data_IF_711975885299
#
_entry.id   IF_711975885299
#
_cell.length_a   1.000
_cell.length_b   1.000
_cell.length_c   1.000
_cell.angle_alpha   90.00
_cell.angle_beta   90.00
_cell.angle_gamma   90.00
#
_symmetry.space_group_name_H-M   'P 1'
#
loop_
_entity.id
_entity.type
_entity.pdbx_description
1 polymer ?
#
# COMPACT_ATOMS: atom_id res chain seq x y z
N UNK A 1 -10.41 -6.79 -39.74
CA UNK A 1 -10.44 -6.38 -38.54
C UNK A 1 -10.61 -4.76 -38.16
N UNK A 2 -10.37 -4.13 -39.73
CA UNK A 2 -10.38 -2.81 -39.99
C UNK A 2 -11.34 -1.87 -40.11
N UNK A 3 -12.33 -2.78 -40.43
CA UNK A 3 -13.77 -2.67 -40.69
C UNK A 3 -14.59 -2.12 -39.86
N UNK A 4 -14.66 -2.54 -38.19
CA UNK A 4 -15.17 -2.46 -37.12
C UNK A 4 -15.19 -0.95 -36.26
N UNK A 5 -14.27 -0.32 -36.79
CA UNK A 5 -13.57 0.32 -36.44
C UNK A 5 -13.85 2.01 -37.46
N UNK A 6 -15.03 1.92 -38.20
CA UNK A 6 -15.24 3.06 -39.22
C UNK A 6 -16.61 3.44 -38.81
N UNK A 7 -16.03 4.66 -38.17
CA UNK A 7 -17.39 5.78 -37.70
C UNK A 7 -17.10 6.02 -36.12
N UNK A 8 -16.11 5.21 -35.75
CA UNK A 8 -15.88 6.19 -34.45
C UNK A 8 -14.21 6.69 -34.32
N UNK A 9 -14.83 8.10 -33.78
CA UNK A 9 -13.82 9.41 -33.75
C UNK A 9 -12.77 8.57 -32.79
N UNK A 10 -11.40 7.81 -32.82
CA UNK A 10 -11.04 7.97 -31.54
C UNK A 10 -9.70 9.43 -31.50
N UNK A 11 -10.01 9.96 -30.19
CA UNK A 11 -9.61 11.44 -30.03
C UNK A 11 -7.42 10.99 -30.39
N UNK A 12 -7.16 11.25 -30.21
CA UNK A 12 -5.82 11.26 -30.39
C UNK A 12 -5.33 10.96 -29.42
N UNK A 13 -5.72 12.37 -28.47
CA UNK A 13 -5.21 12.38 -27.17
C UNK A 13 -6.44 12.32 -26.13
N UNK A 14 -6.11 11.88 -24.73
CA UNK A 14 -6.76 11.34 -23.84
C UNK A 14 -7.20 12.95 -22.79
N UNK A 15 -8.53 13.20 -23.14
CA UNK A 15 -8.82 14.37 -22.18
C UNK A 15 -8.31 14.75 -20.89
N UNK A 16 -8.06 13.97 -20.14
CA UNK A 16 -6.94 13.92 -19.20
C UNK A 16 -5.27 13.83 -19.06
N UNK A 17 -5.05 13.67 -20.61
CA UNK A 17 -3.17 13.70 -20.55
C UNK A 17 -2.97 15.29 -20.08
N UNK A 18 -3.59 16.42 -20.38
CA UNK A 18 -3.48 17.83 -19.68
C UNK A 18 -3.06 18.05 -17.88
N UNK A 19 -3.74 16.66 -17.40
CA UNK A 19 -3.23 16.45 -16.19
C UNK A 19 -1.81 15.73 -15.89
N UNK A 20 -0.97 16.86 -15.56
CA UNK A 20 0.76 17.02 -15.46
C UNK A 20 1.70 15.37 -15.65
N UNK A 21 2.35 15.61 -16.69
CA UNK A 21 3.01 14.04 -16.59
C UNK A 21 4.32 14.19 -15.60
N UNK A 22 3.98 14.36 -14.31
CA UNK A 22 4.93 14.87 -13.50
C UNK A 22 5.09 13.21 -12.12
N UNK A 23 6.58 13.33 -11.66
CA UNK A 23 6.32 12.20 -10.30
C UNK A 23 4.95 12.27 -9.67
N UNK A 24 4.19 11.86 -9.25
CA UNK A 24 3.68 11.96 -8.31
C UNK A 24 4.00 12.52 -7.12
N UNK A 25 3.53 13.56 -6.76
CA UNK A 25 4.24 14.51 -5.14
C UNK A 25 4.03 13.32 -4.38
N UNK A 26 5.08 13.33 -3.38
CA UNK A 26 4.49 12.94 -1.76
C UNK A 26 3.59 13.40 -1.17
N UNK A 27 2.48 13.79 -0.88
CA UNK A 27 1.23 14.72 -0.26
C UNK A 27 0.42 14.90 -1.55
N UNK A 28 -0.11 14.16 -2.44
CA UNK A 28 -0.45 14.73 -3.32
C UNK A 28 -2.56 14.42 -2.58
N UNK A 29 -2.16 13.69 -1.80
CA UNK A 29 -3.95 13.48 -1.31
C UNK A 29 -4.24 14.88 0.01
N UNK A 30 -3.55 15.60 -0.16
CA UNK A 30 -3.81 17.04 0.08
C UNK A 30 -4.50 17.68 -0.43
N UNK A 31 -4.90 17.47 -1.89
CA UNK A 31 -5.27 17.83 -3.03
C UNK A 31 -6.96 17.89 -2.44
N UNK A 32 -7.11 16.41 -1.50
CA UNK A 32 -8.56 16.46 -1.60
C UNK A 32 -9.10 17.62 -0.43
N UNK A 33 -7.89 18.08 0.50
CA UNK A 33 -7.90 18.99 1.68
C UNK A 33 -9.17 18.31 2.96
N UNK A 34 -9.02 17.46 3.09
CA UNK A 34 -9.73 16.39 3.84
C UNK A 34 -8.37 16.02 5.15
N UNK A 35 -8.65 16.67 6.07
CA UNK A 35 -7.34 16.80 7.38
C UNK A 35 -7.42 14.97 8.11
N UNK A 36 -8.87 14.94 7.90
CA UNK A 36 -8.98 13.06 8.86
C UNK A 36 -8.83 12.09 7.98
N UNK A 37 -8.42 12.40 6.26
CA UNK A 37 -7.92 11.49 5.25
C UNK A 37 -6.67 11.08 6.01
N UNK A 38 -6.37 12.49 5.48
CA UNK A 38 -4.69 12.89 5.81
C UNK A 38 -4.07 12.19 7.02
N UNK A 39 -4.81 11.99 8.09
CA UNK A 39 -4.33 11.82 9.52
C UNK A 39 -4.36 10.07 9.62
N UNK A 40 -5.72 9.37 9.03
CA UNK A 40 -6.00 8.03 8.65
C UNK A 40 -4.90 7.80 7.90
N UNK A 41 -4.11 8.08 6.87
CA UNK A 41 -2.95 7.88 5.80
C UNK A 41 -1.57 7.49 6.67
N UNK A 42 -1.67 8.57 7.65
CA UNK A 42 -0.52 9.19 8.38
C UNK A 42 -0.45 7.75 9.52
N UNK A 43 -1.47 7.29 10.13
CA UNK A 43 -1.46 6.15 10.97
C UNK A 43 -1.68 4.84 10.30
N UNK A 44 -1.81 4.72 9.12
CA UNK A 44 -2.16 3.55 8.13
C UNK A 44 -0.66 3.41 7.89
N UNK A 45 0.51 4.35 7.37
CA UNK A 45 1.79 4.08 6.84
C UNK A 45 2.64 3.77 8.55
N UNK A 46 2.32 4.34 9.49
CA UNK A 46 3.13 4.05 10.64
C UNK A 46 2.58 2.46 11.06
N UNK A 47 1.09 2.98 11.38
CA UNK A 47 1.30 0.77 11.66
C UNK A 47 1.33 0.33 10.74
N UNK A 48 1.48 -0.03 9.69
CA UNK A 48 1.23 -1.45 8.35
C UNK A 48 2.62 -2.40 8.78
N UNK A 49 2.55 -3.65 9.06
CA UNK A 49 3.78 -4.50 9.34
C UNK A 49 4.35 -4.90 7.64
N UNK A 50 3.28 -5.05 6.71
CA UNK A 50 3.94 -5.03 5.25
C UNK A 50 4.93 -3.88 5.04
N UNK A 51 4.56 -2.83 5.12
CA UNK A 51 5.18 -1.29 4.58
C UNK A 51 6.68 -1.28 5.83
N UNK A 52 7.07 -2.02 6.86
CA UNK A 52 7.55 -2.44 7.88
C UNK A 52 8.84 -3.26 7.80
N UNK A 53 8.28 -4.65 7.01
CA UNK A 53 8.89 -5.42 6.00
C UNK A 53 9.19 -4.84 4.91
N UNK A 54 8.71 -3.91 4.10
CA UNK A 54 9.58 -3.72 2.53
C UNK A 54 10.84 -2.80 2.87
N UNK A 55 10.80 -1.96 4.41
CA UNK A 55 11.69 -1.03 4.87
C UNK A 55 12.83 -1.96 5.11
N UNK A 56 12.62 -3.08 5.61
CA UNK A 56 13.82 -4.20 6.59
C UNK A 56 14.53 -4.60 5.43
N UNK A 57 13.27 -4.57 4.03
CA UNK A 57 14.45 -5.80 2.71
C UNK A 57 15.18 -4.46 2.15
N UNK A 58 15.11 -3.11 2.24
CA UNK A 58 15.93 -1.75 1.81
C UNK A 58 16.60 -2.09 2.49
N UNK A 59 16.58 -2.08 4.12
CA UNK A 59 18.21 -1.87 4.72
C UNK A 59 18.81 -3.58 4.46
N UNK A 60 17.96 -4.66 4.74
CA UNK A 60 19.35 -5.99 3.91
C UNK A 60 19.48 -5.32 2.59
N UNK A 61 19.24 -5.23 1.72
CA UNK A 61 19.71 -4.86 0.12
C UNK A 61 21.02 -3.13 0.52
N UNK A 62 20.69 -2.88 1.06
CA UNK A 62 21.88 -1.24 1.40
C UNK A 62 23.01 -2.37 1.88
N UNK A 63 23.01 -3.35 3.17
CA UNK A 63 23.91 -4.45 4.06
C UNK A 63 24.65 -5.53 2.42
N UNK A 64 23.55 -5.73 1.34
CA UNK A 64 24.46 -6.23 1.04
C UNK A 64 25.05 -5.46 -0.35
N UNK A 65 24.60 -4.39 -0.59
CA UNK A 65 26.06 -3.25 -1.14
C UNK A 65 27.05 -2.87 -0.79
N UNK A 66 26.99 -2.82 0.53
CA UNK A 66 28.13 -2.32 1.44
C UNK A 66 29.17 -3.89 1.60
N UNK A 67 28.58 -5.11 1.49
CA UNK A 67 29.66 -6.44 1.34
C UNK A 67 29.91 -6.20 0.01
N UNK A 68 29.22 -5.70 -0.75
CA UNK A 68 29.60 -6.29 -2.36
C UNK A 68 30.94 -4.84 -2.47
N UNK A 69 30.66 -3.82 -1.72
CA UNK A 69 31.69 -2.32 -2.21
C UNK A 69 33.21 -3.17 -1.21
N UNK A 70 32.87 -3.53 -0.04
CA UNK A 70 33.74 -4.22 0.55
C UNK A 70 34.57 -5.52 0.15
N UNK A 71 34.16 -6.19 -0.85
CA UNK A 71 34.67 -6.84 -1.75
C UNK A 71 35.71 -6.41 -2.51
N UNK A 72 36.22 -5.23 -2.98
CA UNK A 72 36.77 -4.43 -3.99
C UNK A 72 37.96 -4.29 -3.12
N UNK A 73 37.76 -4.00 -1.23
CA UNK A 73 39.15 -3.57 -0.45
C UNK A 73 39.78 -5.08 -0.04
N UNK A 74 41.13 -4.77 0.17
CA UNK A 74 42.00 -5.86 1.10
C UNK A 74 41.05 -6.05 2.23
N UNK A 75 41.27 -7.66 2.28
CA UNK A 75 40.45 -8.37 3.88
C UNK A 75 41.44 -8.27 4.76
N UNK A 76 41.80 -8.18 6.14
CA UNK A 76 42.38 -8.59 7.15
C UNK A 76 41.72 -9.52 7.88
N UNK A 77 42.41 -10.42 8.37
CA UNK A 77 42.38 -11.75 9.40
C UNK A 77 43.45 -12.20 10.00
N UNK A 78 42.85 -11.72 11.31
CA UNK A 78 43.34 -12.16 13.00
C UNK A 78 42.85 -13.86 12.86
N UNK A 79 44.07 -14.59 13.07
CA UNK A 79 43.43 -16.15 14.10
C UNK A 79 44.34 -16.17 14.46
N UNK A 80 43.84 -16.80 15.68
CA UNK A 80 44.32 -17.09 17.34
C UNK A 80 44.29 -18.55 17.37
N UNK A 81 44.81 -19.03 17.49
CA UNK A 81 44.70 -20.71 18.15
C UNK A 81 45.58 -20.74 19.38
N UNK A 82 44.71 -21.16 20.56
CA UNK A 82 44.04 -21.56 21.94
C UNK A 82 43.95 -22.66 21.81
N UNK A 83 45.06 -23.81 22.51
CA UNK A 83 45.09 -24.95 22.86
C UNK A 83 45.23 -25.58 24.13
N UNK A 84 44.33 -25.71 24.99
CA UNK A 84 44.02 -26.87 26.21
C UNK A 84 44.58 -27.84 26.65
N UNK A 85 45.80 -28.18 27.28
CA UNK A 85 45.86 -29.83 27.56
C UNK A 85 45.13 -29.56 29.41
N UNK A 86 44.49 -30.30 29.44
CA UNK A 86 43.51 -30.64 30.84
C UNK A 86 44.39 -32.44 30.74
N UNK A 87 45.61 -32.78 31.74
CA UNK A 87 45.66 -33.59 32.62
C UNK A 87 44.93 -33.66 33.45
N UNK A 88 44.38 -34.79 34.25
CA UNK A 88 43.79 -34.52 35.07
C UNK A 88 43.95 -34.30 36.86
N UNK A 89 44.04 -32.84 36.50
CA UNK A 89 44.90 -32.04 38.19
C UNK A 89 44.40 -30.54 38.09
N UNK A 90 43.80 -29.96 38.78
CA UNK A 90 43.62 -28.70 38.92
C UNK A 90 44.29 -27.57 38.49
N UNK A 91 45.23 -27.78 37.09
CA UNK A 91 45.78 -26.68 36.57
C UNK A 91 45.61 -26.34 35.02
N UNK A 92 44.22 -25.77 34.89
CA UNK A 92 44.17 -25.42 33.71
C UNK A 92 44.55 -24.18 33.02
N UNK A 93 45.88 -25.06 32.41
CA UNK A 93 46.75 -24.04 31.35
C UNK A 93 46.13 -23.31 30.14
N UNK A 94 45.31 -22.21 30.11
CA UNK A 94 45.22 -22.13 28.61
C UNK A 94 45.91 -21.25 28.45
N UNK A 95 46.59 -21.07 27.12
CA UNK A 95 47.82 -20.00 26.86
C UNK A 95 47.16 -19.92 25.09
N UNK A 96 47.39 -18.54 24.92
CA UNK A 96 47.25 -18.49 23.02
C UNK A 96 48.63 -18.97 22.65
N UNK A 97 48.92 -20.02 21.71
CA UNK A 97 49.67 -20.42 21.53
C UNK A 97 50.57 -20.02 20.42
N UNK A 98 49.73 -19.01 19.06
CA UNK A 98 49.80 -18.69 18.14
C UNK A 98 48.69 -17.42 17.83
N UNK A 99 49.33 -16.41 17.19
CA UNK A 99 48.28 -15.71 16.47
C UNK A 99 49.00 -14.71 15.11
N UNK A 100 47.94 -15.49 13.96
CA UNK A 100 48.45 -15.39 12.18
C UNK A 100 47.75 -14.06 12.00
N UNK A 101 48.43 -12.72 11.63
CA UNK A 101 47.81 -11.87 10.94
C UNK A 101 47.69 -12.26 9.35
N UNK A 102 46.76 -12.45 8.76
CA UNK A 102 46.91 -12.48 7.50
C UNK A 102 46.19 -11.18 6.33
N UNK A 103 46.64 -10.97 5.49
CA UNK A 103 46.05 -10.13 4.75
C UNK A 103 45.36 -10.48 3.20
N UNK A 104 44.48 -10.48 2.62
CA UNK A 104 44.55 -10.86 1.12
C UNK A 104 43.67 -9.70 0.63
N UNK A 105 43.72 -9.60 -0.60
CA UNK A 105 43.30 -8.89 -1.68
C UNK A 105 43.36 -9.41 -2.98
N UNK A 106 41.56 -9.49 -3.83
CA UNK A 106 41.84 -9.86 -5.45
C UNK A 106 42.00 -8.47 -5.79
N UNK A 107 42.87 -8.70 -6.76
CA UNK A 107 42.68 -7.84 -7.77
C UNK A 107 42.17 -7.79 -9.21
N UNK A 108 41.10 -6.98 -9.29
CA UNK A 108 40.05 -6.97 -10.27
C UNK A 108 40.15 -6.56 -11.59
N UNK A 109 40.83 -7.80 -12.19
CA UNK A 109 41.51 -7.65 -13.65
C UNK A 109 40.77 -7.31 -14.77
N UNK A 110 39.39 -8.28 -14.80
CA UNK A 110 38.01 -8.69 -15.46
C UNK A 110 36.63 -8.03 -15.45
N UNK A 111 36.98 -7.49 -14.12
CA UNK A 111 35.50 -6.35 -14.15
C UNK A 111 34.81 -6.94 -12.45
N UNK A 112 34.81 -8.83 -11.95
CA UNK A 112 33.90 -9.30 -11.54
C UNK A 112 33.27 -8.81 -10.53
N UNK A 113 34.01 -8.08 -9.70
CA UNK A 113 33.44 -7.30 -8.55
C UNK A 113 32.99 -6.39 -8.56
N UNK A 114 33.61 -5.19 -9.70
CA UNK A 114 32.83 -4.36 -10.01
C UNK A 114 31.98 -4.29 -10.77
N UNK A 115 31.36 -5.38 -11.37
CA UNK A 115 30.38 -5.57 -11.88
C UNK A 115 28.71 -6.26 -10.65
N UNK A 116 29.71 -6.86 -9.64
CA UNK A 116 28.99 -7.60 -8.87
C UNK A 116 28.59 -6.02 -7.51
N UNK A 117 29.68 -5.37 -7.70
CA UNK A 117 28.92 -4.04 -6.80
C UNK A 117 27.74 -3.37 -7.60
N UNK A 118 28.15 -3.45 -8.54
CA UNK A 118 27.10 -2.32 -9.65
C UNK A 118 25.62 -3.00 -9.60
N UNK A 119 25.96 -4.71 -9.60
CA UNK A 119 24.66 -5.20 -9.66
C UNK A 119 24.00 -5.36 -8.28
N UNK A 120 24.41 -5.04 -7.35
CA UNK A 120 24.07 -4.71 -5.44
C UNK A 120 23.55 -3.33 -5.25
N UNK A 121 24.31 -2.64 -5.66
CA UNK A 121 23.51 -1.00 -5.87
C UNK A 121 22.31 -1.10 -6.49
N UNK A 122 22.45 -1.43 -8.00
CA UNK A 122 21.02 -1.89 -8.51
C UNK A 122 19.75 -2.42 -7.83
N UNK A 123 20.28 -3.68 -7.02
CA UNK A 123 19.45 -4.20 -6.12
C UNK A 123 18.75 -3.49 -5.25
N UNK A 124 19.85 -2.50 -4.55
CA UNK A 124 19.37 -1.47 -3.57
C UNK A 124 18.39 -0.59 -4.16
N UNK A 125 18.61 -0.04 -5.28
CA UNK A 125 17.61 0.97 -5.45
C UNK A 125 16.30 0.43 -5.99
N UNK A 126 16.40 -0.83 -6.39
CA UNK A 126 14.92 -1.77 -6.60
C UNK A 126 14.14 -1.50 -5.48
N UNK A 127 14.72 -2.39 -4.58
CA UNK A 127 14.32 -2.19 -3.24
C UNK A 127 13.33 -0.71 -2.48
N UNK A 128 14.38 0.13 -2.69
CA UNK A 128 13.87 1.80 -2.56
C UNK A 128 12.43 2.09 -3.36
N UNK A 129 12.56 1.62 -4.95
CA UNK A 129 11.68 2.17 -5.71
C UNK A 129 10.26 1.12 -5.07
N UNK A 130 10.58 -0.10 -4.49
CA UNK A 130 9.57 -1.02 -4.19
C UNK A 130 9.22 -0.65 -3.00
N UNK A 131 10.16 0.07 -2.27
CA UNK A 131 8.82 0.40 -0.16
C UNK A 131 8.41 1.83 -0.86
N UNK A 132 8.75 2.65 -2.15
CA UNK A 132 8.21 3.66 -2.31
C UNK A 132 6.42 3.74 -3.01
N UNK A 133 6.51 2.47 -3.78
CA UNK A 133 5.81 1.79 -4.74
C UNK A 133 4.67 1.72 -3.47
N UNK A 134 4.73 0.61 -2.43
CA UNK A 134 3.84 -0.22 -1.61
C UNK A 134 3.41 1.11 -0.60
N UNK A 135 4.20 2.29 0.03
CA UNK A 135 3.76 3.18 0.31
C UNK A 135 2.62 4.15 -0.17
N UNK A 136 2.99 4.75 -1.68
CA UNK A 136 1.96 5.46 -2.16
C UNK A 136 0.61 4.29 -2.77
N UNK A 137 0.91 3.13 -2.88
CA UNK A 137 -0.12 1.92 -2.80
C UNK A 137 -1.11 2.04 -1.81
N UNK A 138 -0.21 1.70 -0.55
CA UNK A 138 -0.99 1.83 0.90
C UNK A 138 -2.35 3.22 1.05
N UNK A 139 -1.29 3.99 0.62
CA UNK A 139 -2.18 5.62 0.81
C UNK A 139 -3.43 5.27 -0.18
N UNK A 140 -2.56 4.98 -1.24
CA UNK A 140 -4.20 5.16 -2.36
C UNK A 140 -5.45 4.11 -1.91
N UNK A 141 -5.18 3.41 -1.49
CA UNK A 141 -6.22 2.00 -0.99
C UNK A 141 -6.97 2.49 0.53
N UNK A 142 -6.02 3.20 1.27
CA UNK A 142 -6.67 3.99 2.13
C UNK A 142 -7.84 4.94 1.82
N UNK A 143 -7.50 5.80 0.89
CA UNK A 143 -8.06 7.01 0.64
C UNK A 143 -9.20 6.15 0.00
N UNK A 144 -9.38 5.83 -0.85
CA UNK A 144 -10.67 4.99 -1.90
C UNK A 144 -11.18 3.74 -0.57
N UNK A 145 -10.93 3.18 0.13
CA UNK A 145 -11.91 2.83 1.43
C UNK A 145 -12.55 3.72 2.32
N UNK A 146 -11.67 5.38 2.43
CA UNK A 146 -12.71 5.93 3.21
C UNK A 146 -13.37 6.68 2.08
N UNK A 147 -13.19 7.06 1.09
CA UNK A 147 -14.24 7.83 -0.33
C UNK A 147 -15.48 6.77 0.02
N UNK A 148 -15.22 5.30 -0.32
CA UNK A 148 -16.32 4.36 0.04
C UNK A 148 -17.02 4.24 1.11
N UNK A 149 -16.57 4.53 2.03
CA UNK A 149 -17.40 4.71 3.68
C UNK A 149 -17.74 5.88 3.42
N UNK A 150 -17.52 7.11 2.49
CA UNK A 150 -18.50 8.44 2.53
C UNK A 150 -19.73 8.15 2.06
N UNK A 151 -19.45 7.41 1.10
CA UNK A 151 -20.19 7.18 -0.36
C UNK A 151 -21.53 5.76 0.43
N UNK A 152 -21.27 5.33 1.35
CA UNK A 152 -22.09 4.30 1.96
C UNK A 152 -23.24 5.70 2.94
N UNK A 153 -22.40 6.40 3.84
CA UNK A 153 -22.80 7.50 4.47
C UNK A 153 -24.11 8.14 3.89
N UNK A 154 -23.61 8.79 2.71
CA UNK A 154 -24.21 9.15 2.22
C UNK A 154 -25.85 8.76 1.16
N UNK A 155 -25.71 7.53 0.65
CA UNK A 155 -26.43 6.43 0.37
C UNK A 155 -27.62 6.37 1.42
N UNK A 156 -26.65 5.91 2.40
CA UNK A 156 -28.04 5.76 3.92
C UNK A 156 -28.86 6.79 4.04
N UNK A 157 -28.14 8.23 4.06
CA UNK A 157 -28.72 9.15 4.53
C UNK A 157 -29.80 9.69 3.51
N UNK A 158 -29.47 9.46 1.94
CA UNK A 158 -30.42 9.19 1.12
C UNK A 158 -31.56 8.55 1.16
N UNK A 159 -31.56 7.18 1.31
CA UNK A 159 -32.12 6.10 1.37
C UNK A 159 -33.64 6.23 2.67
N UNK A 160 -32.86 6.68 3.73
CA UNK A 160 -33.94 7.24 4.73
C UNK A 160 -34.26 8.33 4.63
N UNK A 161 -33.89 9.47 3.77
CA UNK A 161 -35.24 10.39 3.58
C UNK A 161 -36.30 9.83 2.75
N UNK A 162 -35.63 9.23 1.42
CA UNK A 162 -36.54 8.42 0.62
C UNK A 162 -37.61 7.33 1.28
N UNK A 163 -37.16 6.60 2.02
CA UNK A 163 -38.45 5.98 3.21
C UNK A 163 -39.31 6.73 4.00
N UNK A 164 -39.24 8.13 4.43
CA UNK A 164 -39.46 8.85 5.36
C UNK A 164 -40.29 9.74 3.98
N UNK A 165 -40.12 9.93 2.87
CA UNK A 165 -41.03 11.09 2.01
C UNK A 165 -42.44 9.77 1.87
N UNK A 166 -41.79 8.49 1.34
CA UNK A 166 -42.75 7.32 1.40
C UNK A 166 -43.76 6.94 2.47
N UNK A 167 -43.27 6.98 3.32
CA UNK A 167 -43.95 6.85 4.54
C UNK A 167 -44.93 8.15 4.80
N UNK A 168 -44.58 9.23 4.46
CA UNK A 168 -46.00 10.21 4.48
C UNK A 168 -47.05 10.04 3.11
N UNK A 169 -46.11 9.71 2.12
CA UNK A 169 -47.28 9.27 1.10
C UNK A 169 -47.92 8.44 1.21
N UNK A 170 -47.64 7.50 1.76
CA UNK A 170 -49.01 6.27 1.85
C UNK A 170 -49.79 6.91 2.85
N UNK A 171 -49.07 7.78 3.79
CA UNK A 171 -50.58 8.28 4.77
C UNK A 171 -51.67 9.00 4.07
N UNK A 172 -50.74 10.09 3.23
CA UNK A 172 -51.40 10.65 2.33
C UNK A 172 -52.52 9.94 2.02
N UNK A 173 -52.06 8.80 1.01
CA UNK A 173 -53.04 7.67 0.04
C UNK A 173 -53.92 7.36 0.94
N UNK A 174 -53.97 6.95 2.30
CA UNK A 174 -54.12 6.42 3.32
C UNK A 174 -55.69 7.53 3.77
N UNK A 175 -55.34 8.79 4.04
CA UNK A 175 -56.52 9.32 4.37
C UNK A 175 -57.06 9.90 3.20
N UNK A 176 -56.70 9.88 2.34
CA UNK A 176 -57.56 10.09 0.64
C UNK A 176 -58.21 9.00 0.73
N UNK A 177 -57.97 8.30 0.62
CA UNK A 177 -59.13 6.90 0.91
C UNK A 177 -59.86 6.76 1.42
N UNK A 178 -59.59 6.99 2.78
CA UNK A 178 -60.81 7.07 3.51
C UNK A 178 -61.59 8.29 3.21
N UNK A 179 -61.42 9.20 2.59
CA UNK A 179 -62.68 10.13 2.02
C UNK A 179 -63.13 9.68 0.33
N UNK A 180 -62.41 8.47 0.43
CA UNK A 180 -63.15 8.13 -0.97
C UNK A 180 -62.53 8.40 -2.51
N UNK A 181 -61.08 9.53 -2.54
CA UNK A 181 -60.82 9.82 -3.03
C UNK A 181 -59.95 9.06 -3.98
N UNK A 182 -58.97 8.43 -2.93
CA UNK A 182 -57.65 7.42 -3.84
C UNK A 182 -58.68 5.93 -3.53
N UNK A 183 -57.97 4.94 -4.39
CA UNK A 183 -57.72 4.10 -4.83
C UNK A 183 -57.47 2.68 -4.05
N UNK A 184 -57.85 1.66 -3.57
CA UNK A 184 -57.49 0.33 -3.01
C UNK A 184 -55.72 0.02 -3.91
N UNK A 185 -55.61 0.73 -5.09
CA UNK A 185 -54.75 -0.09 -5.49
C UNK A 185 -53.65 1.55 -5.22
N UNK A 186 -53.44 2.64 -5.43
CA UNK A 186 -53.21 3.66 -4.97
C UNK A 186 -52.43 3.36 -3.79
N UNK A 187 -53.14 3.18 -2.76
CA UNK A 187 -52.63 2.58 -1.50
C UNK A 187 -51.45 1.55 -1.07
N UNK A 188 -51.96 0.71 -2.31
CA UNK A 188 -51.18 -0.80 -2.68
C UNK A 188 -49.71 0.17 -3.21
N UNK A 189 -49.43 0.52 -3.95
CA UNK A 189 -48.48 1.10 -5.03
C UNK A 189 -47.88 2.22 -3.67
N UNK A 190 -48.07 3.28 -2.73
CA UNK A 190 -47.44 3.68 -2.24
C UNK A 190 -46.40 3.02 -1.12
N UNK A 191 -47.29 1.92 -0.32
CA UNK A 191 -46.75 0.64 0.31
C UNK A 191 -45.89 -0.35 -0.30
N UNK A 192 -45.86 -0.62 -1.57
CA UNK A 192 -44.91 -1.50 -2.25
C UNK A 192 -43.65 -0.13 -2.28
N UNK A 193 -43.93 1.27 -2.70
CA UNK A 193 -42.78 2.22 -2.65
C UNK A 193 -42.06 2.21 -1.39
N UNK A 194 -43.17 2.60 -0.07
CA UNK A 194 -42.06 2.45 1.01
C UNK A 194 -41.34 1.10 1.57
N UNK A 195 -42.01 -0.16 1.10
CA UNK A 195 -41.03 -1.25 1.59
C UNK A 195 -39.85 -1.53 0.41
N UNK A 196 -39.98 -0.87 -0.58
CA UNK A 196 -38.49 -0.53 -0.98
C UNK A 196 -37.68 0.26 -0.83
N UNK A 197 -38.25 1.58 -0.31
CA UNK A 197 -36.79 2.36 0.74
C UNK A 197 -36.56 1.92 1.72
N UNK A 198 -37.32 1.56 2.07
CA UNK A 198 -36.71 0.49 3.72
C UNK A 198 -35.65 -0.53 2.96
N UNK A 199 -36.15 -1.53 2.68
CA UNK A 199 -35.10 -2.34 2.37
C UNK A 199 -33.62 -1.74 1.51
N UNK A 200 -33.78 -0.62 1.20
CA UNK A 200 -32.59 0.11 1.15
C UNK A 200 -31.94 0.54 1.58
N UNK A 201 -32.94 1.16 2.95
CA UNK A 201 -32.16 1.51 4.48
C UNK A 201 -31.47 0.16 4.81
N UNK A 202 -31.99 -1.26 5.01
CA UNK A 202 -31.28 -2.41 5.38
C UNK A 202 -30.01 -2.90 4.30
N UNK A 203 -29.90 -2.49 3.83
CA UNK A 203 -28.51 -2.81 2.74
C UNK A 203 -27.27 -2.26 3.07
#
# INVERSE_FOLDING_TARGET
RESALQGTEIRAEWSADRAAAGPISDHWLRTFADPRLDALVDEAILRNPDLRAAATRVEQSAAYADIARGALRPSLNLVGTASGSGTGGSDFSSGLQGAILGASWEIDLWGRLRYGRSAAEQSYASAQADFEFARQSLAATVARSWFIAIEARLNLAAATSMAQSAHELLRISEDRRRVGIDSGRDVALARASLDTFEDMVRQ
#
